data_IF_322196835029
#
_entry.id   IF_322196835029
#
_cell.length_a   1.000
_cell.length_b   1.000
_cell.length_c   1.000
_cell.angle_alpha   90.00
_cell.angle_beta   90.00
_cell.angle_gamma   90.00
#
_symmetry.space_group_name_H-M   'P 1'
#
loop_
_entity.id
_entity.type
_entity.pdbx_description
1 polymer ?
#
# COMPACT_ATOMS: atom_id res chain seq x y z
N UNK A 1 -54.86 18.71 -50.94
CA UNK A 1 -54.31 19.57 -49.68
C UNK A 1 -54.42 19.38 -48.69
N UNK A 2 -55.33 18.18 -47.90
CA UNK A 2 -55.51 17.83 -46.76
C UNK A 2 -54.28 16.70 -46.45
N UNK A 3 -53.93 15.80 -47.54
CA UNK A 3 -52.75 14.79 -47.57
C UNK A 3 -51.55 15.81 -47.10
N UNK A 4 -51.18 16.73 -47.48
CA UNK A 4 -49.74 17.89 -47.76
C UNK A 4 -49.78 18.79 -46.11
N UNK A 5 -50.97 18.94 -45.71
CA UNK A 5 -50.88 19.55 -44.46
C UNK A 5 -50.81 18.42 -42.97
N UNK A 6 -51.62 16.95 -43.24
CA UNK A 6 -51.10 16.02 -42.49
C UNK A 6 -49.34 15.55 -42.72
N UNK A 7 -48.83 15.87 -43.95
CA UNK A 7 -47.51 15.39 -43.80
C UNK A 7 -46.67 16.62 -43.46
N UNK A 8 -46.80 17.49 -43.33
CA UNK A 8 -46.13 18.89 -42.84
C UNK A 8 -46.01 18.63 -41.63
N UNK A 9 -47.88 18.46 -40.82
CA UNK A 9 -47.71 18.43 -39.60
C UNK A 9 -47.08 17.17 -38.67
N UNK A 10 -46.61 16.30 -39.50
CA UNK A 10 -45.38 15.20 -38.80
C UNK A 10 -44.60 15.42 -39.07
N UNK A 11 -43.85 15.94 -40.03
CA UNK A 11 -42.19 16.29 -39.94
C UNK A 11 -42.16 17.31 -39.13
N UNK A 12 -43.28 18.18 -39.01
CA UNK A 12 -42.93 19.17 -37.77
C UNK A 12 -42.78 18.94 -36.35
N UNK A 13 -43.74 17.92 -36.01
CA UNK A 13 -43.98 16.72 -35.06
C UNK A 13 -42.35 16.15 -34.67
N UNK A 14 -41.85 15.84 -35.76
CA UNK A 14 -40.62 14.79 -35.83
C UNK A 14 -39.61 15.25 -35.64
N UNK A 15 -39.48 16.58 -36.29
CA UNK A 15 -38.30 17.93 -35.87
C UNK A 15 -38.37 17.77 -34.49
N UNK A 16 -39.83 18.21 -33.79
CA UNK A 16 -39.34 18.77 -32.29
C UNK A 16 -39.35 17.25 -31.52
N UNK A 17 -39.56 16.38 -31.91
CA UNK A 17 -38.77 15.12 -31.46
C UNK A 17 -37.47 15.04 -31.18
N UNK A 18 -37.44 15.10 -32.50
CA UNK A 18 -35.69 15.41 -32.55
C UNK A 18 -35.01 16.27 -31.90
N UNK A 19 -35.45 17.34 -31.77
CA UNK A 19 -34.76 18.42 -30.96
C UNK A 19 -34.96 18.44 -29.40
N UNK A 20 -35.88 18.07 -29.29
CA UNK A 20 -36.18 17.68 -27.78
C UNK A 20 -35.42 16.62 -27.10
N UNK A 21 -35.01 15.97 -27.65
CA UNK A 21 -34.14 14.41 -27.77
C UNK A 21 -32.65 15.05 -27.25
N UNK A 22 -32.40 15.73 -28.41
CA UNK A 22 -31.29 16.55 -28.62
C UNK A 22 -31.06 17.76 -27.21
N UNK A 23 -32.13 18.52 -26.78
CA UNK A 23 -32.05 19.22 -25.45
C UNK A 23 -31.84 18.04 -24.79
N UNK A 24 -32.13 17.00 -25.07
CA UNK A 24 -32.13 16.05 -23.43
C UNK A 24 -31.03 15.51 -23.12
N UNK A 25 -30.53 15.48 -24.41
CA UNK A 25 -29.17 15.08 -24.41
C UNK A 25 -28.04 15.82 -23.69
N UNK A 26 -28.04 17.10 -24.22
CA UNK A 26 -26.95 18.12 -23.94
C UNK A 26 -27.12 18.75 -22.28
N UNK A 27 -28.77 18.27 -22.04
CA UNK A 27 -29.10 19.08 -20.64
C UNK A 27 -27.62 17.34 -19.37
N UNK A 28 -28.33 16.63 -20.27
CA UNK A 28 -27.38 14.78 -19.97
C UNK A 28 -25.70 15.18 -19.72
N UNK A 29 -25.59 15.99 -20.69
CA UNK A 29 -24.09 15.71 -21.16
C UNK A 29 -23.51 16.80 -19.68
N UNK A 30 -24.10 18.37 -20.29
CA UNK A 30 -23.61 19.30 -18.82
C UNK A 30 -23.55 18.53 -17.75
N UNK A 31 -25.13 18.39 -17.20
CA UNK A 31 -24.87 17.55 -16.21
C UNK A 31 -23.49 16.65 -15.27
N UNK A 32 -23.36 15.53 -16.52
CA UNK A 32 -22.22 15.14 -16.25
C UNK A 32 -20.65 15.58 -16.03
N UNK A 33 -20.62 16.48 -16.75
CA UNK A 33 -19.31 18.08 -16.85
C UNK A 33 -19.57 18.46 -15.73
N UNK A 34 -20.45 18.78 -14.89
CA UNK A 34 -20.60 19.52 -13.71
C UNK A 34 -19.98 18.37 -12.89
N UNK A 35 -20.46 17.66 -13.17
CA UNK A 35 -20.24 16.25 -11.88
C UNK A 35 -18.45 16.23 -12.08
N UNK A 36 -18.21 15.78 -13.42
CA UNK A 36 -16.59 15.93 -13.17
C UNK A 36 -15.83 16.81 -12.41
N UNK A 37 -16.12 18.17 -12.78
CA UNK A 37 -15.79 19.11 -12.12
C UNK A 37 -15.68 19.19 -10.98
N UNK A 38 -16.65 19.26 -10.20
CA UNK A 38 -16.70 18.57 -8.85
C UNK A 38 -15.95 17.81 -7.85
N UNK A 39 -15.72 16.51 -8.64
CA UNK A 39 -14.97 15.91 -8.40
C UNK A 39 -13.36 15.97 -8.69
N UNK A 40 -13.03 16.71 -9.54
CA UNK A 40 -11.56 17.24 -9.91
C UNK A 40 -11.78 18.30 -8.66
N UNK A 41 -12.51 19.32 -8.52
CA UNK A 41 -12.13 20.29 -7.07
C UNK A 41 -12.07 19.67 -5.79
N UNK A 42 -13.27 18.28 -5.58
CA UNK A 42 -12.93 18.12 -3.75
C UNK A 42 -11.36 16.87 -4.34
N UNK A 43 -10.91 16.11 -5.23
CA UNK A 43 -10.14 15.70 -5.63
C UNK A 43 -8.58 16.60 -5.00
N UNK A 44 -8.68 17.61 -5.30
CA UNK A 44 -7.35 19.33 -5.93
C UNK A 44 -7.56 19.87 -4.17
N UNK A 45 -8.73 19.80 -3.72
CA UNK A 45 -9.08 20.90 -2.47
C UNK A 45 -9.17 19.80 -1.47
N UNK A 46 -9.36 18.43 -1.09
CA UNK A 46 -9.13 17.64 -0.20
C UNK A 46 -8.45 16.38 -0.53
N UNK A 47 -8.46 15.26 -1.23
CA UNK A 47 -7.78 14.09 -2.06
C UNK A 47 -5.86 14.85 -2.10
N UNK A 48 -5.55 15.39 -2.51
CA UNK A 48 -4.47 16.05 -2.90
C UNK A 48 -3.69 16.27 -2.14
N UNK A 49 -3.92 17.02 -0.92
CA UNK A 49 -3.48 17.78 0.36
C UNK A 49 -3.26 16.41 0.83
N UNK A 50 -4.09 15.21 1.48
CA UNK A 50 -4.18 14.25 2.57
C UNK A 50 -3.10 13.22 1.95
N UNK A 51 -3.03 12.73 0.22
CA UNK A 51 -2.03 12.11 -0.25
C UNK A 51 -0.76 12.89 0.08
N UNK A 52 -0.60 14.21 -0.12
CA UNK A 52 0.54 14.41 0.30
C UNK A 52 1.38 14.64 1.66
N UNK A 53 0.47 14.49 2.67
CA UNK A 53 0.84 14.14 3.88
C UNK A 53 0.69 12.89 3.78
N UNK A 54 0.25 12.19 3.70
CA UNK A 54 0.46 10.57 3.73
C UNK A 54 1.69 10.08 3.54
N UNK A 55 2.03 10.47 2.09
CA UNK A 55 3.52 10.46 1.24
C UNK A 55 4.35 10.80 2.19
N UNK A 56 4.19 12.31 2.86
CA UNK A 56 5.61 12.65 3.25
C UNK A 56 5.51 11.92 4.60
N UNK A 57 4.82 11.55 5.53
CA UNK A 57 4.94 10.92 6.16
C UNK A 57 5.54 9.35 6.48
N UNK A 58 5.19 9.02 5.02
CA UNK A 58 5.60 7.65 4.97
C UNK A 58 7.22 7.99 4.28
N UNK A 59 7.52 8.81 3.56
CA UNK A 59 9.01 8.85 3.20
C UNK A 59 9.43 9.26 4.57
N UNK A 60 9.21 10.21 5.75
CA UNK A 60 9.98 10.01 6.69
C UNK A 60 10.27 8.98 7.96
N UNK A 61 9.15 8.76 7.71
CA UNK A 61 8.86 6.90 8.61
C UNK A 61 10.07 5.80 8.03
N UNK A 62 10.31 5.63 6.56
CA UNK A 62 11.06 5.06 6.08
C UNK A 62 12.48 5.56 5.92
N UNK A 63 12.88 6.72 6.06
CA UNK A 63 14.08 7.67 6.62
C UNK A 63 14.74 7.13 7.94
N UNK A 64 13.47 7.38 8.88
CA UNK A 64 13.96 6.84 9.89
C UNK A 64 14.33 5.36 10.03
N UNK A 65 13.58 4.32 9.46
CA UNK A 65 13.70 3.14 9.48
C UNK A 65 14.87 2.82 9.33
N UNK A 66 15.77 3.53 7.83
CA UNK A 66 16.91 3.36 7.45
C UNK A 66 17.95 3.96 8.02
N UNK A 67 17.75 4.79 9.11
CA UNK A 67 18.65 5.42 10.00
C UNK A 67 18.57 4.15 11.03
N UNK A 68 17.89 3.99 11.82
CA UNK A 68 17.60 2.72 12.72
C UNK A 68 18.43 1.29 12.26
N UNK A 69 18.35 1.19 11.07
CA UNK A 69 18.91 0.21 10.40
C UNK A 69 20.42 0.36 10.17
N UNK A 70 20.71 1.84 9.30
CA UNK A 70 22.26 2.13 9.92
C UNK A 70 23.14 1.83 11.28
N UNK A 71 22.48 2.27 12.07
CA UNK A 71 22.53 2.28 13.74
C UNK A 71 23.12 1.00 13.97
N UNK A 72 22.21 -0.21 13.36
CA UNK A 72 22.57 -1.66 14.06
C UNK A 72 23.12 -1.82 12.36
N UNK A 73 24.63 -2.17 12.00
CA UNK A 73 24.75 -2.83 10.82
C UNK A 73 25.40 -3.54 11.27
N UNK A 74 25.57 -4.64 9.99
CA UNK A 74 25.73 -6.27 10.11
C UNK A 74 27.15 -6.23 10.02
N UNK A 75 27.73 -7.10 10.69
CA UNK A 75 29.21 -7.11 11.03
C UNK A 75 29.83 -8.25 9.86
N UNK A 76 31.11 -7.84 9.78
CA UNK A 76 31.82 -9.01 8.74
C UNK A 76 30.89 -10.16 8.63
N UNK A 77 31.08 -10.70 9.20
CA UNK A 77 30.56 -12.06 9.26
C UNK A 77 29.22 -12.02 8.58
N UNK A 78 28.29 -11.01 8.94
CA UNK A 78 26.88 -11.43 8.22
C UNK A 78 25.96 -11.12 9.18
N UNK A 79 26.34 -11.60 10.44
CA UNK A 79 25.02 -11.62 11.39
C UNK A 79 24.97 -10.66 12.46
N UNK A 80 24.20 -9.79 12.95
CA UNK A 80 24.57 -8.94 14.13
C UNK A 80 23.94 -9.78 15.55
N UNK A 81 22.80 -10.70 15.69
CA UNK A 81 21.80 -11.24 16.42
C UNK A 81 20.86 -10.76 16.47
N UNK A 82 19.86 -11.67 17.54
CA UNK A 82 18.32 -11.66 17.10
C UNK A 82 18.15 -11.92 18.53
N UNK A 83 17.05 -11.25 19.36
CA UNK A 83 16.74 -11.69 20.45
C UNK A 83 15.61 -12.08 20.03
N UNK A 84 14.78 -13.26 20.48
CA UNK A 84 13.61 -14.05 20.32
C UNK A 84 13.06 -14.70 21.79
N UNK A 85 12.21 -14.45 22.03
CA UNK A 85 11.43 -14.77 23.07
C UNK A 85 12.49 -14.40 24.54
N UNK A 86 13.20 -13.34 24.65
CA UNK A 86 14.07 -12.90 25.76
C UNK A 86 15.37 -13.48 25.57
N UNK A 87 15.70 -14.53 25.08
CA UNK A 87 17.11 -15.06 24.60
C UNK A 87 17.74 -14.27 23.35
N UNK A 88 18.98 -14.01 23.57
CA UNK A 88 19.57 -13.27 22.65
C UNK A 88 20.67 -14.12 22.21
N UNK A 89 20.48 -13.84 20.89
CA UNK A 89 20.77 -15.24 19.33
C UNK A 89 22.26 -14.66 18.81
N UNK A 90 23.25 -15.02 19.11
CA UNK A 90 24.41 -14.77 17.89
C UNK A 90 24.42 -15.45 17.34
N UNK A 91 24.16 -16.81 16.82
CA UNK A 91 24.45 -17.67 15.67
C UNK A 91 23.25 -17.48 14.61
N UNK A 92 23.59 -17.79 13.89
CA UNK A 92 22.25 -17.96 12.28
C UNK A 92 21.39 -19.52 12.75
N UNK A 93 21.95 -20.27 13.02
CA UNK A 93 21.64 -21.53 13.07
C UNK A 93 20.70 -21.28 14.18
N UNK A 94 20.72 -20.96 15.34
CA UNK A 94 19.90 -20.60 16.34
C UNK A 94 19.37 -19.55 16.24
N UNK A 95 19.40 -18.54 15.68
CA UNK A 95 18.34 -17.51 15.57
C UNK A 95 17.11 -18.15 14.63
N UNK A 96 17.69 -18.63 13.41
CA UNK A 96 16.51 -19.18 12.56
C UNK A 96 16.07 -20.49 13.14
N UNK A 97 16.34 -21.85 14.04
CA UNK A 97 15.59 -22.60 14.75
C UNK A 97 14.56 -21.86 15.37
N UNK A 98 15.12 -20.55 16.17
CA UNK A 98 14.12 -20.01 17.39
C UNK A 98 12.89 -19.27 16.47
N UNK A 99 12.64 -18.95 15.15
CA UNK A 99 11.85 -18.18 14.27
C UNK A 99 10.95 -19.18 14.03
N UNK A 100 11.79 -20.90 14.18
CA UNK A 100 10.44 -21.65 13.42
C UNK A 100 9.91 -22.12 14.48
N UNK A 101 10.65 -22.32 15.94
CA UNK A 101 10.20 -22.75 17.33
C UNK A 101 8.92 -21.73 17.46
N UNK A 102 9.49 -20.05 17.44
CA UNK A 102 8.27 -19.14 17.43
C UNK A 102 6.87 -19.71 16.98
N UNK A 103 6.32 -20.08 15.23
CA UNK A 103 5.67 -20.65 14.85
C UNK A 103 4.25 -21.25 15.76
N UNK A 104 4.93 -22.04 16.49
CA UNK A 104 4.25 -22.29 17.47
C UNK A 104 3.04 -21.51 18.62
N UNK A 105 3.40 -20.20 18.31
CA UNK A 105 2.60 -19.64 19.33
C UNK A 105 1.75 -18.31 18.44
N UNK A 106 2.21 -18.18 17.05
CA UNK A 106 1.33 -17.90 16.01
C UNK A 106 -0.10 -18.47 16.23
N UNK A 107 -1.33 -17.39 16.23
CA UNK A 107 -2.88 -18.11 16.34
C UNK A 107 -3.35 -17.66 15.39
N UNK A 108 -2.98 -16.69 14.41
CA UNK A 108 -4.09 -15.73 13.38
C UNK A 108 -3.19 -14.70 13.12
N UNK A 109 -4.24 -13.83 12.44
CA UNK A 109 -4.19 -12.44 12.26
C UNK A 109 -3.49 -11.22 13.32
N UNK A 110 -3.89 -12.12 14.78
CA UNK A 110 -3.29 -10.99 15.66
C UNK A 110 -1.85 -11.19 15.77
N UNK A 111 -1.36 -9.82 15.24
CA UNK A 111 0.44 -10.01 15.79
C UNK A 111 0.92 -10.38 17.04
N UNK A 112 1.54 -11.51 17.42
CA UNK A 112 2.21 -12.04 18.47
C UNK A 112 3.70 -11.40 18.65
N UNK A 113 4.16 -10.86 19.43
CA UNK A 113 5.36 -10.28 19.80
C UNK A 113 6.47 -10.96 20.17
N UNK A 114 7.64 -11.65 19.37
CA UNK A 114 8.58 -12.53 19.79
C UNK A 114 9.64 -12.22 19.94
N UNK A 115 10.12 -10.75 19.60
CA UNK A 115 11.57 -10.22 19.96
C UNK A 115 11.67 -9.19 19.18
N UNK A 116 13.04 -8.85 18.70
CA UNK A 116 13.95 -7.94 18.01
C UNK A 116 15.11 -7.97 16.78
N UNK A 117 15.23 -7.66 15.95
CA UNK A 117 16.12 -7.38 15.47
C UNK A 117 16.58 -6.27 14.22
N UNK A 118 17.85 -6.11 14.73
CA UNK A 118 18.49 -4.45 14.07
C UNK A 118 17.79 -3.91 14.30
N UNK A 119 17.21 -3.45 15.60
CA UNK A 119 16.14 -2.19 16.48
C UNK A 119 14.66 -2.56 15.84
N UNK A 120 14.27 -3.38 15.15
CA UNK A 120 12.60 -3.65 14.90
C UNK A 120 12.33 -4.56 15.59
N UNK A 121 11.23 -4.56 15.92
CA UNK A 121 10.29 -5.54 16.82
C UNK A 121 9.77 -6.55 15.81
N UNK A 122 9.98 -7.56 15.94
CA UNK A 122 9.49 -8.72 15.72
C UNK A 122 8.02 -9.31 16.33
N UNK A 123 7.30 -9.55 15.01
CA UNK A 123 6.01 -10.19 15.46
C UNK A 123 5.49 -11.18 14.41
N UNK A 124 4.82 -12.15 15.10
CA UNK A 124 4.47 -13.19 14.23
C UNK A 124 2.60 -12.73 13.56
N UNK A 125 2.07 -13.35 12.94
CA UNK A 125 0.87 -13.54 12.11
C UNK A 125 0.84 -14.69 11.46
N UNK A 126 -0.11 -15.05 11.39
CA UNK A 126 -0.75 -16.18 10.29
C UNK A 126 -2.17 -15.74 9.39
N UNK A 127 -1.43 -15.74 8.03
CA UNK A 127 -2.24 -15.43 7.13
C UNK A 127 -2.55 -16.47 6.15
N UNK A 128 -3.47 -16.52 5.33
CA UNK A 128 -4.32 -17.33 4.42
C UNK A 128 -4.36 -18.64 4.99
N UNK A 129 -5.57 -18.29 6.12
CA UNK A 129 -6.30 -19.36 6.61
C UNK A 129 -5.13 -20.63 7.00
N UNK A 130 -4.38 -19.77 7.53
CA UNK A 130 -3.12 -20.83 8.64
C UNK A 130 -2.06 -21.31 7.50
N UNK A 131 -1.97 -21.15 6.31
CA UNK A 131 -0.97 -21.88 5.63
C UNK A 131 0.53 -20.70 5.47
N UNK A 132 0.26 -18.95 5.45
CA UNK A 132 1.28 -18.53 5.22
C UNK A 132 1.72 -17.86 7.35
N UNK A 133 3.02 -17.90 7.36
CA UNK A 133 3.65 -17.30 8.47
C UNK A 133 4.58 -16.31 7.77
N UNK A 134 3.79 -14.80 8.26
CA UNK A 134 4.31 -13.83 8.11
C UNK A 134 4.67 -12.39 9.40
N UNK A 135 6.08 -12.25 9.63
CA UNK A 135 6.67 -11.70 10.32
C UNK A 135 6.74 -10.15 9.99
N UNK A 136 6.34 -9.53 10.81
CA UNK A 136 6.64 -7.96 10.84
C UNK A 136 7.77 -7.55 11.41
N UNK A 137 8.31 -6.71 11.03
CA UNK A 137 9.55 -5.80 11.56
C UNK A 137 9.38 -4.36 11.92
N UNK A 138 8.84 -4.15 13.03
CA UNK A 138 8.40 -2.87 12.95
C UNK A 138 9.07 -2.01 13.58
N UNK A 139 9.55 -0.52 12.69
CA UNK A 139 9.99 0.80 12.86
C UNK A 139 9.51 1.69 13.64
N UNK A 140 9.14 2.69 13.32
CA UNK A 140 8.45 3.82 12.40
C UNK A 140 7.36 3.19 11.29
N UNK A 141 7.90 2.30 10.36
CA UNK A 141 6.85 1.75 9.61
C UNK A 141 6.87 0.19 9.70
N UNK A 142 5.84 -0.56 9.42
CA UNK A 142 5.99 -2.30 9.18
C UNK A 142 6.55 -2.23 7.81
N UNK A 143 7.34 -3.33 7.99
CA UNK A 143 8.11 -4.17 7.34
C UNK A 143 7.61 -5.99 7.09
N UNK A 144 6.87 -6.37 6.78
CA UNK A 144 6.44 -7.77 6.40
C UNK A 144 7.45 -8.93 5.27
N UNK A 145 7.31 -9.58 6.03
CA UNK A 145 8.39 -11.25 5.81
C UNK A 145 6.97 -12.13 5.28
N UNK A 146 7.62 -12.59 4.46
CA UNK A 146 6.86 -14.29 4.52
C UNK A 146 7.98 -14.95 4.51
N UNK A 147 7.67 -16.22 6.08
CA UNK A 147 8.33 -16.79 6.55
C UNK A 147 8.14 -18.04 5.82
N UNK A 148 9.27 -19.19 5.80
CA UNK A 148 8.66 -20.33 5.50
C UNK A 148 9.64 -21.54 6.35
N UNK A 149 9.98 -22.73 5.73
CA UNK A 149 10.59 -23.69 6.70
C UNK A 149 12.23 -24.01 6.41
N UNK A 150 12.36 -22.96 5.79
CA UNK A 150 14.22 -22.79 5.49
C UNK A 150 14.39 -22.07 6.70
N UNK A 151 15.01 -22.15 7.73
CA UNK A 151 15.87 -21.66 8.88
C UNK A 151 16.77 -20.07 8.20
N UNK A 152 17.20 -20.59 7.59
CA UNK A 152 18.33 -19.55 6.86
C UNK A 152 17.66 -19.15 6.25
N UNK A 153 16.84 -19.39 4.96
CA UNK A 153 15.88 -18.62 3.68
C UNK A 153 15.46 -17.37 4.89
N UNK A 154 14.68 -17.56 5.45
CA UNK A 154 13.72 -16.65 6.76
C UNK A 154 15.43 -15.94 6.85
N UNK A 155 16.06 -15.82 7.48
CA UNK A 155 17.07 -14.94 7.82
C UNK A 155 17.34 -13.94 6.54
N UNK A 156 17.87 -14.61 4.88
CA UNK A 156 17.73 -13.63 3.89
C UNK A 156 16.51 -12.61 3.85
N UNK A 157 15.72 -13.82 3.86
CA UNK A 157 14.29 -12.53 3.68
C UNK A 157 14.18 -11.33 4.34
N UNK A 158 14.27 -11.75 5.45
CA UNK A 158 14.32 -10.52 6.46
C UNK A 158 15.26 -9.37 6.33
N UNK A 159 16.81 -9.92 5.59
CA UNK A 159 17.75 -8.83 5.02
C UNK A 159 17.01 -7.97 3.75
N UNK A 160 16.61 -8.54 3.23
CA UNK A 160 16.19 -8.41 1.95
C UNK A 160 14.72 -7.60 1.74
N UNK A 161 13.83 -7.95 2.99
CA UNK A 161 13.12 -6.87 3.40
C UNK A 161 13.88 -5.76 3.67
N UNK A 162 14.26 -5.48 4.51
CA UNK A 162 15.01 -4.11 5.20
C UNK A 162 15.66 -3.53 3.99
N UNK A 163 16.61 -4.05 3.44
CA UNK A 163 17.43 -3.86 1.92
C UNK A 163 16.71 -3.00 1.36
N UNK A 164 15.03 -3.68 1.11
CA UNK A 164 13.93 -2.74 -0.24
C UNK A 164 13.73 -1.54 0.27
N UNK A 165 13.95 -1.05 1.67
CA UNK A 165 13.58 0.44 2.04
C UNK A 165 13.79 1.17 0.87
N UNK A 166 15.48 1.65 0.62
CA UNK A 166 15.85 2.59 0.03
C UNK A 166 15.13 2.63 -1.60
N UNK A 167 14.85 1.68 -2.02
CA UNK A 167 14.00 1.45 -3.34
C UNK A 167 12.01 1.80 -3.21
N UNK A 168 11.67 1.35 -1.64
CA UNK A 168 10.41 1.96 -1.46
C UNK A 168 10.38 3.42 -1.28
N UNK A 169 11.30 3.76 -0.92
CA UNK A 169 11.50 5.51 -0.45
C UNK A 169 11.56 6.06 -1.87
N UNK A 170 12.27 5.45 -2.88
CA UNK A 170 12.04 6.13 -4.03
C UNK A 170 10.74 5.93 -4.99
N UNK A 171 10.20 4.64 -4.32
CA UNK A 171 8.48 3.99 -4.99
C UNK A 171 7.83 6.13 -4.38
N UNK A 172 7.74 5.94 -3.04
CA UNK A 172 7.44 7.12 -2.51
C UNK A 172 7.33 8.07 -3.00
N UNK A 173 8.69 8.81 -3.34
CA UNK A 173 9.21 10.05 -3.21
C UNK A 173 8.33 11.05 -4.96
N UNK A 174 8.70 9.59 -6.28
CA UNK A 174 8.00 9.13 -7.84
C UNK A 174 6.85 9.64 -7.14
N UNK A 175 5.73 9.12 -6.54
CA UNK A 175 4.36 9.41 -6.28
C UNK A 175 4.26 10.59 -5.73
N UNK A 176 4.69 11.46 -4.71
CA UNK A 176 4.67 12.41 -4.41
C UNK A 176 5.00 13.70 -5.29
N UNK A 177 6.19 13.34 -6.32
CA UNK A 177 6.13 14.40 -7.19
C UNK A 177 5.29 14.14 -8.35
N UNK A 178 4.77 12.85 -8.81
CA UNK A 178 3.22 13.58 -9.74
C UNK A 178 2.66 14.00 -9.23
N UNK A 179 2.01 13.92 -8.08
CA UNK A 179 1.13 14.87 -7.02
C UNK A 179 1.31 16.07 -7.79
N UNK A 180 2.38 16.70 -7.18
CA UNK A 180 2.59 17.75 -7.50
C UNK A 180 3.00 18.33 -8.97
N UNK A 181 3.12 17.29 -9.87
CA UNK A 181 3.11 18.06 -11.70
C UNK A 181 1.81 17.39 -12.34
N UNK A 182 0.68 16.78 -11.33
CA UNK A 182 -0.56 17.38 -11.75
C UNK A 182 -1.54 18.83 -10.91
#
# INVERSE_FOLDING_TARGET
AEIKALCAGDERIKEKMDLDVDVARLRLMKANHQSQQYRLEDSILRTFPEQIEWNKAHIAGLEADMAMLAAHPLPVEGFVGMEVKGDTLTDKDNAGAALLEAFKDAKGLEPVPIGNYRGFVMSLTVEDFGREFVLTLKGQMTHKVLLGKDARGNLIRMENALNAMPERLRGVQERLDNIYAQ
#
